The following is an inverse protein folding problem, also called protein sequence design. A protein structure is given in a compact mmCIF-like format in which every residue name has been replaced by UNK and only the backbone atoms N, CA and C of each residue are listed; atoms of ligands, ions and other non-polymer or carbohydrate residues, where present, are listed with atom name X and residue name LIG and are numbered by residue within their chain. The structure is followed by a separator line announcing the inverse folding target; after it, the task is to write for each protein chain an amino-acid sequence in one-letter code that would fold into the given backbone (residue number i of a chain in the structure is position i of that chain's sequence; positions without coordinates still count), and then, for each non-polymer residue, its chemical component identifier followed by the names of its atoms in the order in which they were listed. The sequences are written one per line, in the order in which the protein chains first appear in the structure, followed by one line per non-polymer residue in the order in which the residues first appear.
data_IF_514969616863
#
_entry.id   IF_514969616863
#
_cell.length_a   1.000
_cell.length_b   1.000
_cell.length_c   1.000
_cell.angle_alpha   90.00
_cell.angle_beta   90.00
_cell.angle_gamma   90.00
#
_symmetry.space_group_name_H-M   'P 1'
#
loop_
_entity.id
_entity.type
_entity.pdbx_description
1 polymer ?
#
# COMPACT_ATOMS: atom_id res chain seq x y z
N UNK A 1 1.10 -19.22 -14.64
CA UNK A 1 -0.25 -18.23 -14.47
C UNK A 1 -0.53 -18.74 -12.99
N UNK A 2 -0.40 -17.55 -12.23
CA UNK A 2 -1.22 -17.00 -10.90
C UNK A 2 -2.55 -17.66 -10.65
N UNK A 3 -3.10 -18.80 -10.14
CA UNK A 3 -4.34 -19.58 -10.13
C UNK A 3 -4.75 -19.03 -8.71
N UNK A 4 -5.88 -18.61 -8.48
CA UNK A 4 -6.94 -18.64 -6.99
C UNK A 4 -8.13 -19.49 -7.37
N UNK A 5 -8.55 -20.22 -6.10
CA UNK A 5 -9.68 -20.78 -6.01
C UNK A 5 -10.32 -20.23 -4.71
N UNK A 6 -11.77 -20.17 -4.77
CA UNK A 6 -12.41 -19.64 -3.86
C UNK A 6 -12.91 -21.15 -2.82
N UNK A 7 -12.46 -21.10 -2.06
CA UNK A 7 -12.70 -22.35 -1.41
C UNK A 7 -13.97 -22.58 -0.44
N UNK A 8 -13.90 -21.24 0.30
CA UNK A 8 -15.72 -20.87 0.99
C UNK A 8 -15.38 -19.61 1.56
N UNK A 9 -16.77 -19.36 2.14
CA UNK A 9 -16.98 -17.56 2.27
C UNK A 9 -17.40 -17.89 4.03
N UNK A 10 -16.83 -16.75 4.95
CA UNK A 10 -17.08 -17.01 6.12
C UNK A 10 -17.64 -15.85 6.73
N UNK A 11 -18.79 -15.53 7.58
CA UNK A 11 -19.45 -14.25 8.01
C UNK A 11 -20.40 -13.41 6.69
N UNK A 12 -21.22 -14.52 6.20
CA UNK A 12 -21.59 -14.07 5.22
C UNK A 12 -22.83 -12.90 5.45
N UNK A 13 -22.99 -13.07 6.24
CA UNK A 13 -23.98 -12.29 7.39
C UNK A 13 -23.44 -10.52 7.61
N UNK A 14 -22.07 -10.29 6.99
CA UNK A 14 -21.43 -8.71 7.08
C UNK A 14 -22.27 -8.18 5.77
N UNK A 15 -22.64 -9.03 4.60
CA UNK A 15 -22.81 -8.78 3.93
C UNK A 15 -21.98 -8.50 2.20
N UNK A 16 -22.46 -8.41 0.90
CA UNK A 16 -21.65 -9.04 -0.58
C UNK A 16 -20.33 -8.80 -0.67
N UNK A 17 -19.85 -7.72 -0.08
CA UNK A 17 -18.47 -7.10 -0.02
C UNK A 17 -17.72 -7.73 0.86
N UNK A 18 -18.28 -7.83 2.14
CA UNK A 18 -17.44 -8.13 3.59
C UNK A 18 -17.49 -9.38 4.22
N UNK A 19 -17.81 -10.34 3.43
CA UNK A 19 -17.44 -11.56 3.96
C UNK A 19 -16.38 -12.11 4.01
N UNK A 20 -15.60 -12.70 4.84
CA UNK A 20 -14.05 -13.62 4.82
C UNK A 20 -13.96 -14.10 3.80
N UNK A 21 -13.34 -14.08 2.61
CA UNK A 21 -12.87 -15.13 1.65
C UNK A 21 -12.09 -16.04 1.94
N UNK A 22 -12.32 -17.56 1.96
CA UNK A 22 -10.56 -18.32 1.87
C UNK A 22 -10.39 -18.47 0.46
N UNK A 23 -9.33 -18.97 -0.11
CA UNK A 23 -8.55 -19.03 -1.71
C UNK A 23 -7.47 -19.55 -0.96
N UNK A 24 -7.54 -20.76 -1.66
CA UNK A 24 -5.98 -21.59 -2.18
C UNK A 24 -5.79 -21.00 -3.47
N UNK A 25 -4.26 -20.22 -3.55
CA UNK A 25 -3.48 -19.96 -4.77
C UNK A 25 -2.24 -20.65 -4.28
N UNK A 26 -1.99 -20.53 -5.86
CA UNK A 26 -0.59 -21.09 -6.78
C UNK A 26 0.21 -19.84 -6.74
N UNK A 27 1.67 -19.56 -6.65
CA UNK A 27 2.23 -18.36 -7.23
C UNK A 27 2.07 -17.36 -7.04
N UNK A 28 1.06 -17.00 -6.09
CA UNK A 28 0.74 -15.77 -5.88
C UNK A 28 1.83 -14.52 -5.54
N UNK A 29 1.63 -13.57 -5.88
CA UNK A 29 3.22 -12.29 -5.99
C UNK A 29 2.75 -11.96 -7.73
N UNK A 30 4.09 -11.11 -7.69
CA UNK A 30 5.07 -10.51 -6.66
C UNK A 30 4.90 -10.24 -5.62
N UNK A 31 4.88 -10.22 -4.28
CA UNK A 31 4.53 -9.34 -2.78
C UNK A 31 5.99 -9.17 -2.77
N UNK A 32 5.96 -7.31 -2.10
CA UNK A 32 7.12 -7.12 -1.78
C UNK A 32 6.57 -7.06 0.60
N UNK A 33 7.47 -7.55 1.39
CA UNK A 33 7.72 -7.55 2.43
C UNK A 33 7.90 -5.86 2.38
N UNK A 34 6.97 -5.74 2.72
CA UNK A 34 6.60 -3.85 3.16
C UNK A 34 7.19 -3.61 4.74
N UNK A 35 6.50 -4.73 5.49
CA UNK A 35 6.99 -4.61 7.12
C UNK A 35 7.64 -6.13 7.86
N UNK A 36 8.77 -6.17 8.59
CA UNK A 36 9.17 -7.67 8.66
C UNK A 36 9.41 -7.75 10.07
N UNK A 37 9.39 -9.03 11.01
CA UNK A 37 9.21 -9.20 12.64
C UNK A 37 10.80 -8.98 13.43
N UNK A 38 11.49 -7.84 11.89
CA UNK A 38 12.67 -7.39 12.97
C UNK A 38 12.34 -6.02 13.25
N UNK A 39 10.99 -5.37 13.03
CA UNK A 39 11.14 -4.18 13.43
C UNK A 39 11.32 -3.20 12.32
N UNK A 40 11.39 -3.45 11.29
CA UNK A 40 11.23 -2.70 9.60
C UNK A 40 10.03 -2.52 9.21
N UNK A 41 9.77 -0.98 9.30
CA UNK A 41 8.99 -0.51 8.13
C UNK A 41 9.51 0.15 6.88
N UNK A 42 8.93 -0.42 5.53
CA UNK A 42 9.32 0.73 4.74
C UNK A 42 8.40 1.87 4.09
N UNK A 43 7.36 2.06 4.76
CA UNK A 43 6.78 3.26 4.80
C UNK A 43 6.88 3.67 5.82
N UNK A 44 7.41 4.10 7.03
CA UNK A 44 7.85 4.93 7.58
C UNK A 44 9.49 5.38 7.58
N UNK A 45 10.09 4.52 6.84
CA UNK A 45 11.86 5.08 6.46
C UNK A 45 11.44 5.48 5.14
N UNK A 46 10.28 4.91 4.03
CA UNK A 46 10.18 6.19 2.93
C UNK A 46 9.68 7.45 3.36
N UNK A 47 8.72 7.66 4.87
CA UNK A 47 8.04 8.91 4.92
C UNK A 47 8.95 10.00 5.28
N UNK A 48 9.98 9.57 6.10
CA UNK A 48 11.13 10.39 6.94
C UNK A 48 12.37 11.00 5.47
N UNK A 49 12.44 9.56 4.91
CA UNK A 49 13.19 10.11 3.48
C UNK A 49 12.61 11.13 2.42
N UNK A 50 11.19 11.18 1.93
CA UNK A 50 10.00 12.15 1.31
C UNK A 50 10.01 13.37 2.11
N UNK A 51 9.74 13.23 3.54
CA UNK A 51 10.01 14.21 4.47
C UNK A 51 11.24 14.97 4.56
N UNK A 52 12.13 14.57 4.48
CA UNK A 52 13.52 15.40 3.92
C UNK A 52 13.71 16.20 3.07
N UNK A 53 13.11 15.26 1.66
CA UNK A 53 13.22 15.79 0.21
C UNK A 53 12.02 16.99 0.48
N UNK A 54 11.38 17.22 0.74
CA UNK A 54 9.60 17.73 0.21
C UNK A 54 10.44 19.00 0.66
N UNK A 55 10.91 20.28 1.33
CA UNK A 55 11.19 21.25 1.52
C UNK A 55 11.90 21.90 0.26
N UNK A 56 12.59 21.37 -0.76
CA UNK A 56 13.62 21.70 -1.96
C UNK A 56 12.67 21.81 -2.75
N UNK A 57 11.69 20.68 -3.16
CA UNK A 57 10.26 20.36 -3.87
C UNK A 57 9.36 21.74 -3.92
N UNK A 58 8.96 21.64 -2.31
CA UNK A 58 8.36 23.02 -2.13
C UNK A 58 8.49 24.26 -2.97
N UNK A 59 10.06 24.46 -2.36
CA UNK A 59 10.49 26.04 -2.85
C UNK A 59 10.23 26.31 -4.35
N UNK A 60 10.75 25.23 -5.09
CA UNK A 60 10.86 24.81 -6.29
C UNK A 60 9.57 25.29 -7.21
N UNK A 61 8.44 24.40 -6.26
CA UNK A 61 7.41 24.67 -6.50
C UNK A 61 6.42 25.83 -6.53
N UNK A 62 6.60 26.84 -5.58
CA UNK A 62 6.31 27.76 -5.04
C UNK A 62 6.66 28.83 -6.35
N UNK A 63 8.32 28.73 -6.93
CA UNK A 63 8.89 29.81 -7.45
C UNK A 63 8.30 29.69 -9.12
N UNK A 64 7.53 28.49 -8.92
CA UNK A 64 7.10 28.27 -10.54
C UNK A 64 4.87 28.49 -10.41
N UNK A 65 5.11 29.07 -9.18
CA UNK A 65 3.24 28.97 -9.58
C UNK A 65 2.77 30.30 -8.55
N UNK A 66 4.03 30.73 -8.45
CA UNK A 66 3.74 32.73 -7.31
C UNK A 66 3.13 33.41 -7.84
N UNK A 67 2.30 33.20 -9.31
CA UNK A 67 1.48 34.01 -10.30
C UNK A 67 -0.01 33.24 -9.93
N UNK A 68 -0.12 32.67 -9.44
CA UNK A 68 -1.65 31.72 -8.81
C UNK A 68 -1.85 32.25 -7.67
N UNK A 69 -2.97 33.23 -7.45
CA UNK A 69 -3.22 33.95 -6.23
C UNK A 69 -4.92 33.00 -5.86
#
# INVERSE_FOLDING_TARGET
MATSIVERAEWQDLGMPEPLWVNRVREFGPLIISIDTKGNNLFEQNKARFNERKGAVIEKIISQVRFIK
#
